data_IF_531754961018
#
_entry.id   IF_531754961018
#
_cell.length_a   1.000
_cell.length_b   1.000
_cell.length_c   1.000
_cell.angle_alpha   90.00
_cell.angle_beta   90.00
_cell.angle_gamma   90.00
#
_symmetry.space_group_name_H-M   'P 1'
#
loop_
_entity.id
_entity.type
_entity.pdbx_description
1 polymer ?
#
# COMPACT_ATOMS: atom_id res chain seq x y z
N UNK A 1 9.84 -2.36 10.93
CA UNK A 1 8.92 -3.18 10.96
C UNK A 1 7.82 -2.28 11.26
N UNK A 2 6.89 -2.34 11.17
CA UNK A 2 5.29 -1.43 11.54
C UNK A 2 4.98 -1.77 13.09
N UNK A 3 5.13 -1.10 13.59
CA UNK A 3 4.86 -1.18 15.23
C UNK A 3 2.99 -1.45 15.50
N UNK A 4 3.29 -3.12 16.58
CA UNK A 4 2.19 -3.74 16.89
C UNK A 4 1.09 -2.61 16.76
N UNK A 5 0.97 -1.77 18.11
CA UNK A 5 0.06 -0.77 18.43
C UNK A 5 -0.19 0.27 16.94
N UNK A 6 0.07 0.33 15.97
CA UNK A 6 0.33 0.66 14.63
C UNK A 6 -0.46 -0.32 13.96
N UNK A 7 -0.36 -1.34 14.05
CA UNK A 7 -0.71 -2.63 13.52
C UNK A 7 -2.56 -2.81 13.61
N UNK A 8 -2.56 -2.90 14.85
CA UNK A 8 -3.88 -2.73 15.91
C UNK A 8 -5.02 -1.62 15.39
N UNK A 9 -4.41 -0.16 15.52
CA UNK A 9 -5.22 1.03 14.90
C UNK A 9 -5.37 0.73 13.30
N UNK A 10 -5.00 0.15 12.72
CA UNK A 10 -5.12 -0.13 10.83
C UNK A 10 -6.26 -1.03 11.07
N UNK A 11 -5.92 -1.99 11.57
CA UNK A 11 -6.79 -3.62 11.34
C UNK A 11 -8.48 -2.81 12.03
N UNK A 12 -8.08 -2.21 13.54
CA UNK A 12 -9.96 -1.60 13.93
C UNK A 12 -10.29 -0.44 13.08
N UNK A 13 -9.27 0.35 12.66
CA UNK A 13 -9.90 0.83 11.31
C UNK A 13 -10.65 0.53 10.02
N UNK A 14 -9.94 -0.38 9.86
CA UNK A 14 -10.79 -1.17 8.61
C UNK A 14 -11.93 -1.98 8.84
N UNK A 15 -11.90 -2.78 10.09
CA UNK A 15 -13.21 -3.41 10.54
C UNK A 15 -14.23 -2.77 11.11
N UNK A 16 -14.04 -1.31 11.61
CA UNK A 16 -15.10 -0.40 12.11
C UNK A 16 -16.66 -0.33 11.36
N UNK A 17 -16.30 -0.43 9.98
CA UNK A 17 -17.62 -0.47 9.14
C UNK A 17 -18.09 -2.18 9.01
N UNK A 18 -18.01 -2.41 10.17
CA UNK A 18 -18.58 -3.86 9.74
C UNK A 18 -18.02 -5.27 8.87
N UNK A 19 -16.73 -5.05 8.87
CA UNK A 19 -16.28 -6.17 7.42
C UNK A 19 -15.97 -7.40 8.55
N UNK A 20 -16.29 -8.47 8.40
CA UNK A 20 -15.94 -9.47 8.79
C UNK A 20 -14.55 -9.97 9.06
N UNK A 21 -13.57 -9.69 8.32
CA UNK A 21 -12.32 -9.72 8.64
C UNK A 21 -11.29 -8.63 7.84
N UNK A 22 -10.12 -8.23 8.02
CA UNK A 22 -9.19 -7.54 7.65
C UNK A 22 -7.70 -8.07 7.77
N UNK A 23 -6.77 -7.66 6.93
CA UNK A 23 -5.33 -8.46 6.62
C UNK A 23 -4.47 -6.68 6.36
N UNK A 24 -3.48 -6.74 6.55
CA UNK A 24 -1.98 -5.93 6.27
C UNK A 24 -1.27 -6.48 5.92
N UNK A 25 -0.58 -5.98 4.70
CA UNK A 25 0.38 -6.50 3.82
C UNK A 25 2.01 -5.73 3.98
N UNK A 26 3.04 -5.98 4.58
CA UNK A 26 3.87 -4.94 4.23
C UNK A 26 5.15 -5.70 3.24
N UNK A 27 4.91 -4.52 2.31
CA UNK A 27 5.99 -4.99 1.26
C UNK A 27 7.13 -4.20 1.03
N UNK A 28 8.43 -4.97 1.17
CA UNK A 28 9.96 -3.80 0.66
C UNK A 28 10.42 -4.69 0.06
N UNK A 29 10.87 -3.66 -1.42
CA UNK A 29 11.64 -3.59 -2.65
C UNK A 29 13.40 -3.34 -2.32
N UNK A 30 14.26 -4.12 -2.94
CA UNK A 30 15.54 -3.62 -3.01
C UNK A 30 15.85 -3.96 -4.43
N UNK A 31 15.93 -2.50 -5.18
CA UNK A 31 16.24 -3.06 -6.19
C UNK A 31 17.55 -2.42 -6.76
N UNK A 32 18.72 -3.33 -7.44
CA UNK A 32 19.96 -2.78 -7.99
C UNK A 32 20.19 -3.22 -9.37
N UNK A 33 20.02 -2.14 -9.96
CA UNK A 33 20.52 -2.12 -11.53
C UNK A 33 21.67 -1.83 -12.02
N UNK A 34 22.89 -2.95 -12.48
CA UNK A 34 23.99 -3.08 -13.27
C UNK A 34 23.88 -3.00 -14.34
N UNK A 35 24.43 -1.87 -14.98
CA UNK A 35 24.25 -2.20 -16.81
C UNK A 35 25.43 -1.62 -16.80
N UNK A 36 26.26 -2.50 -18.27
CA UNK A 36 27.67 -2.33 -18.47
C UNK A 36 27.19 -1.85 -19.92
N UNK A 37 28.20 -1.10 -20.64
CA UNK A 37 28.39 -0.95 -22.03
C UNK A 37 29.92 -0.27 -22.34
N UNK A 38 30.35 -0.92 -23.27
CA UNK A 38 31.37 -0.55 -23.27
C UNK A 38 33.00 -0.80 -22.35
N UNK A 39 32.45 -1.99 -21.64
CA UNK A 39 33.90 -1.81 -20.52
C UNK A 39 33.86 -0.92 -20.04
N UNK A 40 33.22 0.25 -19.75
CA UNK A 40 32.84 1.23 -18.51
C UNK A 40 31.42 0.68 -17.81
N UNK A 41 31.61 0.87 -16.38
CA UNK A 41 30.71 0.98 -15.32
C UNK A 41 30.21 1.90 -15.70
N UNK A 42 28.88 2.49 -16.26
CA UNK A 42 27.92 3.24 -16.27
C UNK A 42 26.40 3.19 -15.70
N UNK A 43 26.66 4.10 -14.17
CA UNK A 43 25.86 4.04 -13.57
C UNK A 43 25.03 2.91 -12.72
N UNK A 44 25.63 3.05 -11.07
CA UNK A 44 24.66 1.92 -10.86
C UNK A 44 23.49 2.75 -9.75
N UNK A 45 22.36 2.80 -10.28
CA UNK A 45 20.96 3.03 -9.54
C UNK A 45 20.32 2.18 -8.40
N UNK A 46 20.90 2.36 -7.22
CA UNK A 46 20.33 1.71 -5.87
C UNK A 46 19.05 2.44 -5.38
N UNK A 47 17.62 1.98 -5.76
CA UNK A 47 16.68 1.90 -4.81
C UNK A 47 16.18 0.84 -4.08
N UNK A 48 15.00 1.66 -3.14
CA UNK A 48 14.23 0.76 -2.50
C UNK A 48 13.15 1.29 -2.33
N UNK A 49 11.62 0.62 -2.29
CA UNK A 49 10.31 0.59 -2.70
C UNK A 49 10.05 -0.39 -0.72
N UNK A 50 9.15 1.11 -0.65
CA UNK A 50 8.27 0.52 0.73
C UNK A 50 6.80 0.79 0.64
N UNK A 51 5.91 -0.10 1.09
CA UNK A 51 4.21 -0.52 0.59
C UNK A 51 4.00 -1.13 1.57
N UNK A 52 2.31 -0.61 1.39
CA UNK A 52 1.39 -1.51 2.46
C UNK A 52 0.30 -1.99 1.91
N UNK A 53 -0.46 -3.17 1.67
CA UNK A 53 -1.30 -4.02 0.85
C UNK A 53 -2.58 -4.10 2.54
N UNK A 54 -3.97 -3.30 2.08
CA UNK A 54 -4.77 -3.64 3.18
C UNK A 54 -5.73 -4.44 2.39
N UNK A 55 -6.49 -5.38 3.09
CA UNK A 55 -7.36 -6.27 2.18
C UNK A 55 -8.87 -6.24 3.47
N UNK A 56 -9.64 -6.24 3.02
CA UNK A 56 -10.86 -6.39 3.57
C UNK A 56 -12.14 -7.43 2.80
N UNK A 57 -12.65 -8.21 4.01
CA UNK A 57 -13.95 -9.22 3.59
C UNK A 57 -15.07 -8.76 4.12
N UNK A 58 -15.88 -8.45 3.48
CA UNK A 58 -17.84 -8.15 3.55
C UNK A 58 -18.60 -9.09 2.90
N UNK A 59 -19.19 -10.76 3.52
CA UNK A 59 -19.74 -11.18 3.13
C UNK A 59 -18.88 -11.88 1.91
N UNK A 60 -19.82 -11.86 0.65
CA UNK A 60 -18.80 -13.02 -0.65
C UNK A 60 -17.60 -11.06 -1.24
N UNK A 61 -17.72 -10.37 -0.85
CA UNK A 61 -17.09 -9.20 -1.65
C UNK A 61 -15.57 -8.80 -0.91
N UNK A 62 -14.72 -8.74 -1.52
CA UNK A 62 -13.76 -7.91 -1.10
C UNK A 62 -12.86 -6.92 -1.71
N UNK A 63 -12.22 -6.06 -0.35
CA UNK A 63 -12.13 -4.70 -1.17
C UNK A 63 -10.34 -4.68 -0.78
N UNK A 64 -9.73 -3.99 -1.75
CA UNK A 64 -8.48 -3.76 -1.38
C UNK A 64 -7.83 -2.59 -1.71
N UNK A 65 -6.94 -1.54 -0.98
CA UNK A 65 -6.13 -0.89 -1.03
C UNK A 65 -4.85 -0.63 -0.54
N UNK A 66 -3.67 -0.31 -1.81
CA UNK A 66 -2.87 0.10 -1.82
C UNK A 66 -1.75 1.00 -1.25
N UNK A 67 -0.83 1.56 -0.06
CA UNK A 67 -0.31 2.52 -0.07
C UNK A 67 1.46 2.61 -0.40
N UNK A 68 2.02 3.57 -0.82
CA UNK A 68 3.26 3.57 -1.06
C UNK A 68 4.11 3.71 -0.12
N UNK A 69 3.49 3.80 0.54
CA UNK A 69 4.23 4.38 2.30
C UNK A 69 4.17 3.59 3.41
N UNK A 70 4.80 3.57 4.40
CA UNK A 70 4.26 3.38 5.99
C UNK A 70 4.42 4.32 7.01
N UNK A 71 4.29 5.38 6.46
CA UNK A 71 3.78 6.25 7.74
C UNK A 71 2.57 6.20 7.82
N UNK A 72 2.58 6.61 9.43
CA UNK A 72 1.16 6.22 9.89
C UNK A 72 -0.20 6.87 9.38
N UNK A 73 -0.09 8.24 8.94
CA UNK A 73 -1.19 8.86 8.99
C UNK A 73 -1.62 8.32 6.97
N UNK A 74 -0.66 8.31 6.65
CA UNK A 74 -1.41 7.44 4.62
C UNK A 74 -1.66 6.18 5.39
N UNK A 75 -1.21 5.31 5.87
CA UNK A 75 -1.86 3.99 6.16
C UNK A 75 -3.42 4.17 7.10
N UNK A 76 -3.48 4.84 7.68
CA UNK A 76 -4.63 4.86 8.52
C UNK A 76 -5.68 6.06 7.64
N UNK A 77 -5.50 7.06 6.62
CA UNK A 77 -6.44 7.07 6.14
C UNK A 77 -6.89 6.66 4.75
N UNK A 78 -5.61 5.23 4.10
CA UNK A 78 -5.86 4.06 3.14
C UNK A 78 -6.77 3.30 3.80
N UNK A 79 -7.20 3.07 5.38
CA UNK A 79 -8.00 2.09 5.83
C UNK A 79 -9.16 2.98 6.33
N UNK A 80 -8.92 4.21 6.28
CA UNK A 80 -10.20 4.74 6.49
C UNK A 80 -11.20 4.91 5.35
N UNK A 81 -10.71 5.16 4.24
CA UNK A 81 -11.51 5.37 2.44
C UNK A 81 -11.44 3.69 2.53
N UNK A 82 -11.21 2.54 2.48
CA UNK A 82 -10.95 1.13 2.43
C UNK A 82 -12.20 0.86 3.17
N UNK A 83 -12.45 0.87 4.48
CA UNK A 83 -13.45 0.97 5.14
C UNK A 83 -14.59 2.07 5.04
N UNK A 84 -14.32 2.55 4.90
CA UNK A 84 -16.01 3.54 4.49
C UNK A 84 -16.71 3.11 2.86
N UNK A 85 -15.72 2.48 1.87
CA UNK A 85 -16.13 1.72 0.58
C UNK A 85 -17.28 1.00 0.39
N UNK A 86 -17.52 -0.03 2.08
CA UNK A 86 -17.97 -0.69 2.80
C UNK A 86 -19.42 -0.61 2.29
N UNK A 87 -20.04 0.67 2.45
CA UNK A 87 -21.60 0.99 2.45
C UNK A 87 -21.71 1.80 1.13
N UNK A 88 -20.94 2.04 0.40
CA UNK A 88 -20.66 2.19 -1.27
C UNK A 88 -21.33 1.16 -1.81
N UNK A 89 -22.56 1.50 -3.11
CA UNK A 89 -22.81 0.05 -3.75
C UNK A 89 -21.71 -0.55 -4.37
N UNK A 90 -22.29 -1.60 -4.53
CA UNK A 90 -21.05 -2.94 -4.64
C UNK A 90 -20.58 -2.83 -6.02
N UNK A 91 -18.93 -3.12 -6.13
CA UNK A 91 -18.01 -3.03 -6.97
C UNK A 91 -16.44 -3.71 -6.41
N UNK A 92 -16.01 -3.91 -7.29
CA UNK A 92 -14.68 -4.28 -6.71
C UNK A 92 -14.03 -3.05 -6.60
N UNK A 93 -13.78 -1.90 -5.66
CA UNK A 93 -12.86 -0.55 -5.93
C UNK A 93 -11.04 -0.97 -5.28
N UNK A 94 -10.39 -1.29 -6.62
CA UNK A 94 -8.90 -0.81 -6.05
C UNK A 94 -8.99 -0.04 -5.71
N UNK A 95 -8.38 0.42 -4.79
CA UNK A 95 -8.02 2.14 -4.10
C UNK A 95 -6.39 1.62 -4.27
N UNK A 96 -5.89 2.43 -5.52
CA UNK A 96 -4.76 3.03 -5.69
C UNK A 96 -4.12 3.92 -4.71
N UNK A 97 -3.72 3.93 -3.66
CA UNK A 97 -3.04 5.37 -2.99
C UNK A 97 -1.77 6.02 -3.40
N UNK A 98 -0.90 5.40 -4.18
CA UNK A 98 0.20 5.79 -4.50
C UNK A 98 0.44 7.18 -5.21
N UNK A 99 1.43 7.65 -4.10
CA UNK A 99 1.86 9.01 -4.82
C UNK A 99 2.67 9.34 -5.85
N UNK A 100 1.80 9.45 -6.80
CA UNK A 100 2.36 9.88 -8.40
C UNK A 100 3.71 11.08 -8.41
N UNK A 101 4.66 10.69 -7.60
CA UNK A 101 5.72 11.84 -7.81
C UNK A 101 6.26 11.49 -9.63
N UNK A 102 5.25 12.43 -10.53
CA UNK A 102 5.75 12.38 -11.99
C UNK A 102 7.43 13.33 -11.94
N UNK A 103 8.06 12.81 -12.30
CA UNK A 103 9.56 13.13 -12.63
C UNK A 103 10.14 12.92 -13.67
N UNK A 104 9.64 13.29 -14.74
CA UNK A 104 9.53 13.55 -15.93
C UNK A 104 10.11 14.46 -16.05
N UNK A 105 11.45 15.01 -15.93
CA UNK A 105 12.77 16.27 -16.20
C UNK A 105 13.62 15.17 -17.49
N UNK A 106 13.20 15.78 -18.32
CA UNK A 106 13.97 15.99 -19.83
C UNK A 106 15.39 17.26 -19.64
#
# INVERSE_FOLDING_TARGET
MIEDKLTKEILNTLLRNGADFSEIFVQRRVFNNLRLEDSKIENSSSGYELGCGLRLWVGDSTFYAYVDSLEKNKLLNAAKVLSSSINGSSSLKVLNLAETKSSYRS
#
